data_IF_029197007999
#
_entry.id   IF_029197007999
#
_cell.length_a   1.000
_cell.length_b   1.000
_cell.length_c   1.000
_cell.angle_alpha   90.00
_cell.angle_beta   90.00
_cell.angle_gamma   90.00
#
_symmetry.space_group_name_H-M   'P 1'
#
loop_
_entity.id
_entity.type
_entity.pdbx_description
1 polymer ?
#
# COMPACT_ATOMS: atom_id res chain seq x y z
N UNK A 1 -7.56 -14.34 -8.78
CA UNK A 1 -8.48 -13.35 -9.67
C UNK A 1 -9.31 -12.70 -8.26
N UNK A 2 -9.14 -11.04 -8.62
CA UNK A 2 -10.13 -10.33 -7.66
C UNK A 2 -11.47 -10.19 -8.77
N UNK A 3 -12.48 -10.47 -8.03
CA UNK A 3 -13.56 -10.15 -9.10
C UNK A 3 -14.63 -8.65 -7.98
N UNK A 4 -14.73 -7.94 -9.44
CA UNK A 4 -15.82 -6.52 -9.08
C UNK A 4 -16.78 -6.90 -8.63
N UNK A 5 -17.66 -7.45 -7.58
CA UNK A 5 -19.11 -7.18 -7.40
C UNK A 5 -19.80 -6.18 -7.19
N UNK A 6 -20.11 -5.74 -8.28
CA UNK A 6 -20.95 -4.02 -8.67
C UNK A 6 -22.00 -5.09 -7.99
N UNK A 7 -23.05 -4.11 -7.01
CA UNK A 7 -23.90 -4.36 -6.83
C UNK A 7 -24.71 -3.39 -7.81
N UNK A 8 -26.38 -3.73 -8.16
CA UNK A 8 -27.35 -2.73 -8.74
C UNK A 8 -27.31 -1.97 -7.50
N UNK A 9 -26.89 -0.55 -7.76
CA UNK A 9 -27.69 0.71 -6.73
C UNK A 9 -29.14 0.76 -6.88
N UNK A 10 -29.60 0.18 -5.53
CA UNK A 10 -30.88 0.79 -5.45
C UNK A 10 -30.74 2.36 -4.91
N UNK A 11 -31.14 3.13 -5.97
CA UNK A 11 -30.94 4.36 -5.90
C UNK A 11 -29.66 5.03 -6.54
N UNK A 12 -29.86 5.77 -7.97
CA UNK A 12 -28.67 6.24 -8.71
C UNK A 12 -27.72 7.54 -7.88
N UNK A 13 -28.05 8.14 -6.51
CA UNK A 13 -27.66 8.77 -5.66
C UNK A 13 -26.80 8.27 -4.87
N UNK A 14 -26.03 7.04 -4.30
CA UNK A 14 -25.87 6.60 -3.36
C UNK A 14 -24.48 6.74 -3.17
N UNK A 15 -23.48 6.31 -4.39
CA UNK A 15 -22.36 6.33 -5.09
C UNK A 15 -21.51 7.04 -5.41
N UNK A 16 -22.00 8.41 -4.92
CA UNK A 16 -21.42 9.71 -5.70
C UNK A 16 -20.61 10.02 -3.87
N UNK A 17 -19.27 9.93 -4.16
CA UNK A 17 -18.42 10.10 -3.59
C UNK A 17 -17.72 9.14 -2.32
N UNK A 18 -18.36 8.28 -2.54
CA UNK A 18 -17.62 6.70 -1.70
C UNK A 18 -15.82 6.29 -2.12
N UNK A 19 -14.80 7.03 -1.76
CA UNK A 19 -13.46 6.40 -1.36
C UNK A 19 -13.71 4.60 -1.36
N UNK A 20 -12.89 3.57 -1.91
CA UNK A 20 -12.76 2.49 -1.93
C UNK A 20 -11.13 1.88 -1.29
N UNK A 21 -12.02 1.43 0.10
CA UNK A 21 -10.45 0.88 0.38
C UNK A 21 -10.27 -0.39 0.40
N UNK A 22 -9.08 -1.05 -0.13
CA UNK A 22 -8.94 -2.12 0.03
C UNK A 22 -7.65 -2.82 1.05
N UNK A 23 -8.06 -4.22 1.62
CA UNK A 23 -7.55 -4.43 2.64
C UNK A 23 -6.56 -5.80 2.15
N UNK A 24 -4.96 -5.83 2.40
CA UNK A 24 -4.48 -6.98 1.80
C UNK A 24 -3.27 -7.35 2.27
N UNK A 25 -2.69 -8.54 2.71
CA UNK A 25 -1.36 -8.76 3.53
C UNK A 25 -0.67 -8.69 2.32
N UNK A 26 -0.72 -8.42 0.97
CA UNK A 26 0.15 -7.91 -0.04
C UNK A 26 0.37 -9.95 -0.77
N UNK A 27 -0.55 -10.12 -0.50
CA UNK A 27 -0.16 -11.78 -1.07
C UNK A 27 -0.62 -12.17 -2.71
N UNK A 28 -0.96 -10.73 -3.48
CA UNK A 28 -1.79 -11.04 -4.55
C UNK A 28 -1.28 -11.40 -5.96
N UNK A 29 -1.74 -11.70 -6.75
CA UNK A 29 -1.08 -12.37 -8.35
C UNK A 29 -0.61 -11.35 -9.07
N UNK A 30 0.52 -11.57 -9.82
CA UNK A 30 1.11 -10.36 -10.35
C UNK A 30 0.92 -11.20 -12.22
N UNK A 31 0.32 -10.68 -12.96
CA UNK A 31 -1.20 -9.00 -12.41
C UNK A 31 -1.88 -9.50 -11.11
N UNK A 32 -2.57 -8.49 -10.50
CA UNK A 32 -3.50 -8.84 -9.14
C UNK A 32 -5.06 -8.80 -10.00
N UNK A 33 -5.29 -8.36 -10.86
CA UNK A 33 -6.59 -8.96 -11.64
C UNK A 33 -6.84 -8.98 -13.51
N UNK A 34 -7.12 -9.50 -13.86
CA UNK A 34 -7.67 -9.68 -14.87
C UNK A 34 -7.81 -8.03 -16.17
N UNK A 35 -7.25 -8.06 -17.59
CA UNK A 35 -6.87 -6.56 -18.05
C UNK A 35 -8.55 -6.20 -17.89
N UNK A 36 -9.63 -6.79 -18.09
CA UNK A 36 -11.14 -6.36 -18.09
C UNK A 36 -11.83 -5.56 -16.70
N UNK A 37 -11.03 -6.37 -15.54
CA UNK A 37 -11.44 -5.86 -14.30
C UNK A 37 -10.77 -4.74 -14.13
N UNK A 38 -9.45 -4.73 -14.39
CA UNK A 38 -8.49 -3.54 -14.56
C UNK A 38 -9.18 -2.27 -15.38
N UNK A 39 -9.94 -2.63 -16.47
CA UNK A 39 -10.13 -1.16 -17.44
C UNK A 39 -11.46 -0.71 -16.58
N UNK A 40 -12.47 -1.86 -15.82
CA UNK A 40 -13.43 -1.23 -15.00
C UNK A 40 -13.09 -0.62 -13.69
N UNK A 41 -12.19 -0.73 -12.87
CA UNK A 41 -11.42 0.06 -11.87
C UNK A 41 -10.96 1.11 -12.94
N UNK A 42 -10.66 1.42 -13.72
CA UNK A 42 -10.05 2.83 -14.25
C UNK A 42 -11.46 3.68 -15.00
N UNK A 43 -12.35 3.08 -15.44
CA UNK A 43 -13.49 3.85 -16.01
C UNK A 43 -13.99 3.60 -14.26
N UNK A 44 -14.25 3.38 -13.61
CA UNK A 44 -15.25 3.71 -12.58
C UNK A 44 -14.27 4.86 -11.71
N UNK A 45 -13.49 4.74 -11.46
CA UNK A 45 -12.21 6.04 -10.83
C UNK A 45 -12.54 7.75 -11.86
N UNK A 46 -12.70 7.39 -13.24
CA UNK A 46 -12.85 8.71 -14.04
C UNK A 46 -14.15 9.41 -14.18
N UNK A 47 -15.22 8.08 -13.58
CA UNK A 47 -16.58 8.44 -14.28
C UNK A 47 -17.29 9.19 -12.82
N UNK A 48 -16.70 8.53 -11.41
CA UNK A 48 -17.63 8.44 -10.09
C UNK A 48 -16.08 9.35 -9.30
N UNK A 49 -15.63 9.48 -9.38
CA UNK A 49 -14.46 10.32 -8.51
C UNK A 49 -13.67 9.93 -7.67
N UNK A 50 -14.04 8.33 -7.61
CA UNK A 50 -13.34 8.02 -5.97
C UNK A 50 -12.19 7.86 -6.23
N UNK A 51 -11.67 7.66 -4.62
CA UNK A 51 -10.09 6.94 -5.12
C UNK A 51 -9.90 6.09 -4.59
N UNK A 52 -9.23 4.90 -5.19
CA UNK A 52 -8.89 3.62 -4.26
C UNK A 52 -7.80 3.63 -3.52
N UNK A 53 -7.96 3.39 -2.08
CA UNK A 53 -7.09 3.38 -1.19
C UNK A 53 -6.40 1.70 -0.69
N UNK A 54 -5.26 1.72 -0.81
CA UNK A 54 -4.57 0.09 -0.33
C UNK A 54 -4.42 0.62 1.04
N UNK A 55 -4.68 -0.04 2.07
CA UNK A 55 -4.24 -1.19 3.41
C UNK A 55 -3.42 -2.70 3.17
N UNK A 56 -2.16 -2.17 3.34
CA UNK A 56 -0.82 -3.02 3.41
C UNK A 56 -0.72 -3.95 4.89
N UNK A 57 -1.08 -4.58 4.98
CA UNK A 57 -1.44 -5.27 6.33
C UNK A 57 0.00 -6.37 6.53
N UNK A 58 1.02 -5.85 7.67
CA UNK A 58 1.80 -6.25 7.27
C UNK A 58 3.35 -5.75 7.17
N UNK A 59 4.54 -6.55 6.44
CA UNK A 59 5.67 -5.92 6.44
C UNK A 59 5.58 -4.99 4.82
N UNK A 60 6.13 -3.99 5.16
CA UNK A 60 6.74 -2.93 3.97
C UNK A 60 7.22 -3.38 2.92
N UNK A 61 6.27 -3.40 1.63
CA UNK A 61 7.25 -3.94 0.66
C UNK A 61 6.60 -3.49 -0.68
N UNK A 62 7.11 -3.66 -2.00
CA UNK A 62 6.36 -3.11 -3.70
C UNK A 62 5.43 -4.57 -3.13
N UNK A 63 3.95 -4.62 -3.92
CA UNK A 63 3.15 -5.44 -3.80
C UNK A 63 2.01 -5.55 -4.80
N UNK A 64 1.76 -6.16 -6.00
CA UNK A 64 0.41 -5.98 -6.79
C UNK A 64 -0.23 -5.23 -6.29
N UNK A 65 -0.56 -4.88 -4.96
CA UNK A 65 -1.98 -3.83 -4.42
C UNK A 65 -1.37 -2.27 -5.14
N UNK A 66 0.04 -2.20 -5.55
CA UNK A 66 0.10 -0.99 -5.94
C UNK A 66 -0.21 -0.16 -7.32
N UNK A 67 -0.54 -1.24 -8.36
CA UNK A 67 -1.07 -1.35 -9.33
C UNK A 67 -2.46 -1.07 -9.19
N UNK A 68 -3.12 -1.41 -8.27
CA UNK A 68 -4.82 -1.62 -7.89
C UNK A 68 -5.37 -0.55 -7.18
N UNK A 69 -4.38 0.35 -6.61
CA UNK A 69 -4.94 1.55 -6.02
C UNK A 69 -4.15 2.82 -5.99
N UNK A 70 -4.72 3.99 -5.99
CA UNK A 70 -4.08 5.25 -5.84
C UNK A 70 -2.84 5.84 -5.01
N UNK A 71 -3.33 5.32 -3.52
CA UNK A 71 -2.26 5.48 -2.78
C UNK A 71 -2.29 3.92 -1.74
N UNK A 72 -1.18 3.39 -1.47
CA UNK A 72 -0.85 1.97 -0.44
C UNK A 72 -0.82 2.94 0.90
N UNK A 73 -1.06 2.23 2.24
CA UNK A 73 -0.76 2.48 3.26
C UNK A 73 -0.49 1.08 3.84
N UNK A 74 0.07 1.82 4.75
CA UNK A 74 1.33 0.13 5.68
C UNK A 74 0.74 0.49 6.85
N UNK A 75 -0.01 -0.65 7.81
CA UNK A 75 -0.27 -0.82 8.69
C UNK A 75 0.53 -1.86 9.68
N UNK A 76 0.95 -2.25 10.90
CA UNK A 76 1.67 -2.86 11.83
C UNK A 76 2.97 -3.08 11.52
N UNK A 77 3.79 -2.37 10.57
CA UNK A 77 4.67 -2.83 10.48
C UNK A 77 5.75 -2.51 11.69
N UNK A 78 5.34 -1.28 12.28
CA UNK A 78 6.33 -0.38 13.39
C UNK A 78 5.77 -1.20 14.92
N UNK A 79 4.42 -1.91 14.65
CA UNK A 79 4.36 -3.26 16.16
C UNK A 79 4.52 -5.03 15.82
N UNK A 80 5.30 -4.59 14.62
CA UNK A 80 5.64 -6.10 14.52
C UNK A 80 6.84 -6.63 15.44
N UNK A 81 6.59 -7.20 16.16
CA UNK A 81 7.89 -7.63 17.10
C UNK A 81 9.17 -7.88 16.64
N UNK A 82 9.40 -8.18 15.76
CA UNK A 82 11.03 -8.60 15.22
C UNK A 82 11.38 -7.57 14.04
N UNK A 83 10.21 -6.53 13.35
CA UNK A 83 10.96 -4.95 13.45
C UNK A 83 11.31 -3.98 14.16
N UNK A 84 10.35 -4.14 15.14
CA UNK A 84 11.16 -3.43 16.51
C UNK A 84 12.30 -4.09 16.90
N UNK A 85 12.68 -5.20 16.89
CA UNK A 85 13.80 -5.85 17.49
C UNK A 85 15.29 -5.56 16.30
N UNK A 86 14.87 -5.39 15.28
CA UNK A 86 15.69 -5.04 13.67
C UNK A 86 16.30 -3.59 14.17
N UNK A 87 14.96 -2.99 14.57
CA UNK A 87 15.19 -1.34 14.54
C UNK A 87 16.42 -1.15 15.51
N UNK A 88 16.07 -2.07 17.02
CA UNK A 88 16.72 -1.50 17.91
C UNK A 88 18.35 -2.53 17.92
N UNK A 89 18.25 -3.48 17.31
CA UNK A 89 19.58 -3.81 16.88
C UNK A 89 20.68 -2.69 15.53
N UNK A 90 20.21 -2.25 14.87
CA UNK A 90 20.43 -1.58 14.31
C UNK A 90 21.64 -0.55 14.57
N UNK A 91 22.68 -0.67 14.22
CA UNK A 91 24.02 -0.09 14.89
C UNK A 91 23.89 1.71 14.46
N UNK A 92 23.74 2.59 15.30
CA UNK A 92 24.08 4.14 15.22
C UNK A 92 25.25 4.40 14.45
N UNK A 93 25.20 4.34 13.22
CA UNK A 93 26.31 4.42 12.54
C UNK A 93 27.26 5.53 12.99
N UNK A 94 27.92 5.69 13.64
CA UNK A 94 29.05 6.16 14.48
C UNK A 94 29.89 6.94 13.04
N UNK A 95 29.16 8.19 13.31
CA UNK A 95 29.84 9.25 12.28
C UNK A 95 31.62 9.34 12.72
N UNK A 96 32.41 8.21 12.50
CA UNK A 96 33.71 8.08 12.81
C UNK A 96 34.31 9.30 12.28
N UNK A 97 34.38 10.87 12.67
CA UNK A 97 34.88 11.83 12.02
C UNK A 97 36.32 11.50 12.02
N UNK A 98 37.10 11.19 11.21
CA UNK A 98 38.41 10.73 11.36
C UNK A 98 39.23 12.39 11.05
N UNK A 99 39.58 12.46 12.27
CA UNK A 99 40.44 13.93 12.23
C UNK A 99 42.05 13.60 13.27
N UNK A 100 42.78 13.20 12.66
CA UNK A 100 44.61 13.43 12.61
C UNK A 100 44.66 14.78 13.72
N UNK A 101 44.81 14.39 14.58
CA UNK A 101 46.04 15.03 15.18
C UNK A 101 47.07 15.13 15.95
N UNK A 102 48.28 15.16 15.08
CA UNK A 102 49.41 14.55 15.55
C UNK A 102 50.16 15.48 16.90
N UNK A 103 50.91 15.41 17.87
CA UNK A 103 50.93 16.67 18.48
C UNK A 103 52.83 16.36 18.07
N UNK A 104 53.54 17.39 18.36
CA UNK A 104 55.08 17.43 18.05
C UNK A 104 55.85 17.04 19.04
#
# INVERSE_FOLDING_TARGET
ALTLLSRPARGEEESLGADLLLISDGELQDPPADEQTMAQLDLLRDAAGFAVHGLLIGRERPTPLDDLCDEVHTFLCAHDPLERLRAAGAPAAQRITDGEDLPP
#
